data_IF_104960976455
#
_entry.id   IF_104960976455
#
_cell.length_a   1.000
_cell.length_b   1.000
_cell.length_c   1.000
_cell.angle_alpha   90.00
_cell.angle_beta   90.00
_cell.angle_gamma   90.00
#
_symmetry.space_group_name_H-M   'P 1'
#
loop_
_entity.id
_entity.type
_entity.pdbx_description
1 polymer ?
#
# COMPACT_ATOMS: atom_id res chain seq x y z
N UNK A 1 27.23 53.14 28.77
CA UNK A 1 29.12 53.31 28.64
C UNK A 1 29.51 52.49 27.81
N UNK A 2 29.59 52.46 26.49
CA UNK A 2 30.88 51.46 25.60
C UNK A 2 30.44 52.29 23.78
N UNK A 3 31.43 53.01 23.69
CA UNK A 3 31.36 53.60 22.36
C UNK A 3 32.22 53.24 22.10
N UNK A 4 32.01 53.36 20.48
CA UNK A 4 33.23 53.29 19.21
C UNK A 4 32.12 52.11 17.85
N UNK A 5 32.19 52.57 16.70
CA UNK A 5 32.27 53.80 15.42
C UNK A 5 31.85 53.63 15.03
N UNK A 6 31.68 54.82 13.81
CA UNK A 6 30.80 54.81 12.87
C UNK A 6 31.67 55.01 11.32
N UNK A 7 31.04 54.36 10.39
CA UNK A 7 31.12 54.62 8.81
C UNK A 7 32.26 53.92 8.00
N UNK A 8 31.94 53.67 6.78
CA UNK A 8 30.81 53.96 5.82
C UNK A 8 30.11 53.49 4.82
N UNK A 9 29.25 53.89 3.77
CA UNK A 9 28.48 53.49 3.43
C UNK A 9 29.55 53.31 1.86
N UNK A 10 29.53 51.85 0.88
CA UNK A 10 29.85 51.67 -0.33
C UNK A 10 29.14 51.43 -1.24
N UNK A 11 28.64 52.32 -2.25
CA UNK A 11 27.97 51.97 -3.54
C UNK A 11 27.92 50.82 -4.31
N UNK A 12 27.56 49.79 -4.43
CA UNK A 12 27.61 48.83 -5.23
C UNK A 12 27.07 49.38 -6.56
N UNK A 13 28.19 49.79 -7.73
CA UNK A 13 27.58 49.67 -9.10
C UNK A 13 27.40 48.67 -9.67
N UNK A 14 25.87 48.56 -10.58
CA UNK A 14 25.13 47.70 -11.32
C UNK A 14 26.51 47.59 -12.43
N UNK A 15 26.78 46.65 -13.07
CA UNK A 15 27.11 45.96 -14.34
C UNK A 15 26.39 45.74 -15.09
N UNK A 16 26.17 46.23 -16.77
CA UNK A 16 25.21 45.80 -17.34
C UNK A 16 26.14 44.67 -18.08
N UNK A 17 24.95 43.67 -18.61
CA UNK A 17 25.44 42.52 -18.84
C UNK A 17 25.50 42.66 -20.62
N UNK A 18 27.01 41.84 -21.34
CA UNK A 18 26.99 42.05 -22.85
C UNK A 18 25.82 41.60 -23.53
N UNK A 19 25.96 42.35 -24.74
CA UNK A 19 24.92 42.24 -25.94
C UNK A 19 24.94 40.59 -26.51
N UNK A 20 23.92 40.11 -26.26
CA UNK A 20 23.68 38.88 -27.44
C UNK A 20 23.27 39.21 -28.64
N UNK A 21 24.60 39.19 -29.49
CA UNK A 21 24.18 39.37 -31.05
C UNK A 21 23.23 38.49 -31.62
N UNK A 22 21.89 38.68 -32.39
CA UNK A 22 21.19 37.93 -32.82
C UNK A 22 22.21 37.34 -34.47
N UNK A 23 22.40 37.02 -34.57
CA UNK A 23 22.64 36.43 -36.12
C UNK A 23 21.23 35.52 -36.77
N UNK A 24 20.78 36.58 -36.91
CA UNK A 24 19.27 36.06 -38.43
C UNK A 24 20.03 36.07 -39.37
N UNK A 25 20.33 34.72 -39.84
CA UNK A 25 20.53 34.05 -41.48
C UNK A 25 18.87 33.56 -41.95
N UNK A 26 18.39 34.70 -43.05
CA UNK A 26 17.46 34.30 -43.46
C UNK A 26 17.64 34.41 -44.88
N UNK A 27 17.29 33.56 -46.14
CA UNK A 27 16.98 33.65 -47.53
C UNK A 27 17.93 32.88 -48.42
N UNK A 28 18.07 32.37 -49.07
CA UNK A 28 16.69 31.31 -50.46
C UNK A 28 16.94 31.14 -51.26
N UNK A 29 15.82 30.20 -51.91
CA UNK A 29 16.10 29.62 -53.32
C UNK A 29 16.46 28.23 -53.19
N UNK A 30 15.80 27.31 -53.70
CA UNK A 30 14.45 27.13 -54.92
C UNK A 30 13.52 25.81 -54.70
N UNK A 31 12.49 26.41 -55.39
CA UNK A 31 11.73 25.14 -55.56
C UNK A 31 12.13 24.80 -56.94
N UNK A 32 12.08 23.55 -57.96
CA UNK A 32 10.12 23.13 -58.24
C UNK A 32 9.95 22.05 -58.18
N UNK A 33 8.95 21.45 -58.46
CA UNK A 33 8.43 20.58 -59.30
C UNK A 33 7.85 19.09 -58.91
N UNK A 34 6.32 18.76 -58.82
CA UNK A 34 5.85 18.09 -59.25
C UNK A 34 5.82 16.44 -58.57
N UNK A 35 4.81 15.77 -57.99
CA UNK A 35 4.02 14.48 -57.50
C UNK A 35 4.30 13.15 -58.22
N UNK A 36 4.41 12.22 -57.72
CA UNK A 36 3.11 11.36 -57.77
C UNK A 36 2.51 10.83 -56.12
N UNK A 37 1.31 10.69 -56.17
CA UNK A 37 0.75 10.20 -55.39
C UNK A 37 1.33 8.25 -54.74
N UNK A 38 1.34 7.82 -53.50
CA UNK A 38 1.21 6.52 -53.79
C UNK A 38 0.33 6.50 -52.69
N UNK A 39 -0.61 4.92 -53.27
CA UNK A 39 -2.02 4.62 -52.76
C UNK A 39 -1.84 4.12 -51.22
N UNK A 40 -3.21 4.30 -50.53
CA UNK A 40 -3.12 4.21 -49.21
C UNK A 40 -3.07 2.14 -49.57
N UNK A 41 -2.63 1.49 -48.21
CA UNK A 41 -2.68 0.02 -48.19
C UNK A 41 -4.06 -0.04 -47.37
N UNK A 42 -4.58 -0.78 -47.81
CA UNK A 42 -6.08 -1.35 -47.31
C UNK A 42 -5.26 -2.28 -45.80
N UNK A 43 -6.29 -2.34 -44.87
CA UNK A 43 -6.23 -3.10 -43.60
C UNK A 43 -7.44 -4.12 -43.92
N UNK A 44 -7.33 -5.56 -44.01
CA UNK A 44 -8.25 -6.82 -43.91
C UNK A 44 -8.49 -6.84 -42.87
N UNK A 45 -10.08 -6.78 -42.57
CA UNK A 45 -11.11 -6.94 -41.75
C UNK A 45 -10.57 -8.43 -40.91
N UNK A 46 -11.19 -8.66 -39.38
CA UNK A 46 -10.99 -10.30 -38.86
C UNK A 46 -12.39 -10.93 -39.47
N UNK A 47 -12.15 -12.06 -39.43
CA UNK A 47 -13.02 -13.00 -39.80
C UNK A 47 -14.08 -13.55 -38.37
N UNK A 48 -15.54 -13.13 -39.25
CA UNK A 48 -17.00 -13.40 -38.84
C UNK A 48 -16.53 -15.42 -38.50
N UNK A 49 -16.95 -14.97 -36.60
CA UNK A 49 -17.47 -16.53 -36.33
C UNK A 49 -18.86 -17.00 -36.43
N UNK A 50 -19.83 -17.74 -36.70
CA UNK A 50 -21.08 -17.46 -36.95
C UNK A 50 -21.47 -18.70 -36.05
N UNK A 51 -23.18 -18.05 -35.41
CA UNK A 51 -23.45 -18.55 -34.43
C UNK A 51 -23.99 -19.59 -35.02
N UNK A 52 -23.91 -21.07 -34.75
CA UNK A 52 -25.05 -22.17 -34.64
C UNK A 52 -25.83 -22.46 -33.47
N UNK A 53 -27.03 -22.25 -33.17
CA UNK A 53 -28.03 -22.94 -32.14
C UNK A 53 -28.03 -24.42 -32.24
N UNK A 54 -27.93 -25.13 -30.84
CA UNK A 54 -28.59 -25.99 -30.54
C UNK A 54 -29.07 -26.15 -29.43
N UNK A 55 -29.93 -26.35 -28.72
CA UNK A 55 -31.08 -27.11 -27.54
C UNK A 55 -31.88 -27.63 -27.57
N UNK A 56 -32.09 -28.05 -26.41
CA UNK A 56 -31.94 -29.48 -25.19
C UNK A 56 -32.59 -30.66 -25.86
N UNK A 57 -32.37 -31.01 -24.92
CA UNK A 57 -33.03 -32.12 -24.00
C UNK A 57 -32.30 -33.68 -23.88
N UNK A 58 -32.09 -33.41 -22.07
CA UNK A 58 -32.73 -35.02 -21.03
C UNK A 58 -31.89 -35.71 -21.66
N UNK A 59 -31.32 -36.67 -20.51
CA UNK A 59 -31.25 -37.40 -19.90
C UNK A 59 -30.33 -37.93 -18.56
N UNK A 60 -30.64 -37.88 -17.37
CA UNK A 60 -29.90 -38.80 -16.32
C UNK A 60 -29.38 -40.11 -15.85
N UNK A 61 -28.18 -40.20 -15.23
CA UNK A 61 -28.06 -41.80 -14.97
C UNK A 61 -26.65 -41.20 -13.79
N UNK A 62 -26.22 -41.82 -12.70
CA UNK A 62 -25.56 -41.35 -11.99
C UNK A 62 -25.21 -42.97 -11.70
N UNK A 63 -24.48 -43.83 -10.68
CA UNK A 63 -22.77 -43.16 -11.11
C UNK A 63 -22.45 -45.00 -10.84
N UNK A 64 -21.08 -45.25 -11.26
CA UNK A 64 -20.59 -46.84 -11.55
C UNK A 64 -18.70 -46.15 -11.08
N UNK A 65 -18.64 -46.92 -9.34
CA UNK A 65 -17.28 -47.47 -8.91
C UNK A 65 -16.45 -48.36 -10.20
N UNK A 66 -15.43 -47.91 -10.22
CA UNK A 66 -14.50 -48.62 -10.67
C UNK A 66 -12.90 -48.18 -9.79
N UNK A 67 -12.10 -49.28 -8.98
CA UNK A 67 -11.17 -48.90 -8.16
C UNK A 67 -9.93 -49.42 -9.46
N UNK A 68 -8.79 -48.35 -9.65
CA UNK A 68 -7.59 -49.15 -10.12
C UNK A 68 -6.79 -48.23 -9.88
N UNK A 69 -5.53 -48.69 -8.77
CA UNK A 69 -4.23 -48.25 -8.81
C UNK A 69 -3.47 -49.17 -9.81
N UNK A 70 -1.87 -48.61 -10.06
CA UNK A 70 -1.30 -48.45 -9.85
C UNK A 70 0.10 -47.94 -9.98
N UNK A 71 0.74 -47.88 -9.03
CA UNK A 71 2.35 -47.33 -9.84
C UNK A 71 3.28 -45.66 -9.11
N UNK A 72 4.23 -46.09 -8.57
CA UNK A 72 5.69 -45.01 -8.35
C UNK A 72 6.40 -45.41 -9.03
N UNK A 73 6.71 -44.09 -9.66
CA UNK A 73 8.39 -44.28 -10.14
C UNK A 73 9.02 -42.79 -9.24
N UNK A 74 10.16 -43.54 -8.42
CA UNK A 74 11.42 -42.56 -8.18
C UNK A 74 11.46 -40.89 -8.54
N UNK A 75 12.44 -40.69 -8.37
CA UNK A 75 13.37 -40.19 -7.11
C UNK A 75 13.57 -39.10 -7.05
N UNK A 76 13.80 -37.94 -6.19
CA UNK A 76 15.15 -37.85 -5.37
C UNK A 76 14.77 -37.01 -3.58
N UNK A 77 15.11 -37.77 -2.80
CA UNK A 77 15.39 -37.30 -1.39
C UNK A 77 16.56 -37.58 -1.07
N UNK A 78 17.42 -36.36 -0.20
CA UNK A 78 18.39 -36.81 0.36
C UNK A 78 18.25 -37.27 1.75
N UNK A 79 18.79 -38.27 2.23
CA UNK A 79 18.65 -38.94 3.87
C UNK A 79 19.85 -38.75 4.77
N UNK A 80 19.78 -38.35 5.65
CA UNK A 80 20.59 -39.14 6.73
C UNK A 80 20.49 -39.55 7.96
N UNK A 81 20.99 -40.73 7.83
CA UNK A 81 21.00 -42.12 9.07
C UNK A 81 20.64 -42.26 10.23
N UNK A 82 19.63 -42.67 10.41
CA UNK A 82 20.44 -43.88 11.80
C UNK A 82 19.31 -45.08 11.57
N UNK A 83 19.90 -46.25 11.87
CA UNK A 83 19.22 -47.57 11.93
C UNK A 83 18.47 -47.94 13.13
N UNK A 84 17.66 -48.80 12.63
CA UNK A 84 17.05 -50.05 13.35
C UNK A 84 17.30 -51.04 13.02
N UNK A 85 17.66 -51.87 13.81
CA UNK A 85 17.75 -53.76 13.54
C UNK A 85 16.92 -54.31 14.66
N UNK A 86 15.75 -55.40 13.67
CA UNK A 86 14.75 -55.24 14.64
C UNK A 86 15.09 -56.86 14.54
N UNK A 87 15.30 -57.65 15.84
CA UNK A 87 15.26 -59.24 16.32
C UNK A 87 14.48 -59.43 16.70
N UNK A 88 13.29 -60.62 16.61
CA UNK A 88 12.04 -61.25 17.27
C UNK A 88 12.07 -62.14 17.93
N UNK A 89 11.00 -62.69 18.77
CA UNK A 89 10.50 -63.45 19.59
C UNK A 89 10.95 -64.09 20.97
N UNK A 90 10.13 -64.26 21.59
CA UNK A 90 9.40 -65.78 22.37
C UNK A 90 9.70 -64.74 23.95
N UNK A 91 8.08 -65.22 24.75
CA UNK A 91 8.43 -66.04 25.63
C UNK A 91 7.89 -65.26 26.98
N UNK A 92 7.21 -66.05 27.84
CA UNK A 92 6.53 -64.87 29.18
C UNK A 92 7.52 -64.81 30.37
N UNK A 93 7.27 -64.78 31.67
CA UNK A 93 6.95 -64.69 33.08
C UNK A 93 7.97 -64.22 34.21
N UNK A 94 7.63 -63.54 34.79
CA UNK A 94 7.68 -63.45 36.40
C UNK A 94 9.13 -63.92 36.67
N UNK A 95 10.14 -62.97 37.16
CA UNK A 95 11.54 -62.82 37.74
C UNK A 95 11.60 -61.63 37.09
N UNK A 96 12.01 -60.11 38.12
CA UNK A 96 12.68 -60.03 39.21
C UNK A 96 12.48 -59.15 39.68
N UNK A 97 11.64 -58.57 40.96
CA UNK A 97 11.73 -57.39 41.51
C UNK A 97 12.63 -56.57 42.45
N UNK A 98 13.00 -55.88 42.42
CA UNK A 98 14.68 -55.18 43.47
C UNK A 98 15.36 -54.54 42.54
N UNK A 99 15.00 -53.91 41.53
CA UNK A 99 16.55 -52.92 41.96
C UNK A 99 16.47 -51.38 41.03
N UNK A 100 15.59 -51.10 40.45
CA UNK A 100 15.40 -49.61 39.94
C UNK A 100 14.12 -49.05 41.05
N UNK A 101 14.38 -49.05 42.28
CA UNK A 101 13.71 -47.92 43.14
C UNK A 101 14.50 -46.80 44.15
N UNK A 102 15.69 -46.64 43.55
CA UNK A 102 16.07 -45.54 44.97
C UNK A 102 17.21 -44.73 43.72
N UNK A 103 16.97 -43.62 42.90
CA UNK A 103 17.31 -42.54 42.23
C UNK A 103 16.71 -41.36 41.99
N UNK A 104 15.14 -41.81 42.67
CA UNK A 104 14.21 -40.17 42.43
C UNK A 104 13.52 -39.80 43.32
N UNK A 105 14.42 -39.91 44.55
CA UNK A 105 13.76 -39.56 46.27
C UNK A 105 14.92 -38.83 46.80
N UNK A 106 15.86 -38.01 46.32
CA UNK A 106 16.23 -36.80 47.04
C UNK A 106 16.69 -35.39 46.40
N UNK A 107 16.14 -34.40 46.47
CA UNK A 107 16.79 -32.93 46.29
C UNK A 107 16.23 -32.46 44.92
N UNK A 108 15.91 -31.50 44.63
CA UNK A 108 16.10 -29.91 44.82
C UNK A 108 14.66 -29.13 45.23
N UNK A 109 13.82 -28.64 46.01
CA UNK A 109 13.79 -27.81 46.02
C UNK A 109 13.76 -26.36 45.81
N UNK A 110 13.00 -25.15 44.87
CA UNK A 110 13.39 -23.77 44.30
C UNK A 110 13.26 -23.96 43.20
N UNK A 111 12.79 -23.47 42.39
CA UNK A 111 11.83 -22.32 42.31
C UNK A 111 10.09 -22.29 41.51
N UNK A 112 9.08 -21.81 42.68
CA UNK A 112 8.34 -21.71 41.94
C UNK A 112 8.07 -20.72 40.78
N UNK A 113 8.01 -21.03 39.49
CA UNK A 113 7.79 -20.28 38.49
C UNK A 113 6.81 -19.19 38.71
N UNK A 114 6.97 -17.86 39.15
CA UNK A 114 6.53 -16.70 38.68
C UNK A 114 4.63 -16.89 38.72
N UNK A 115 3.74 -16.87 39.89
CA UNK A 115 2.17 -16.95 39.34
C UNK A 115 1.93 -15.48 38.49
N UNK A 116 2.60 -14.90 38.50
CA UNK A 116 2.49 -13.49 37.89
C UNK A 116 2.61 -13.42 36.88
N UNK A 117 3.53 -14.19 36.12
CA UNK A 117 3.84 -14.72 34.49
C UNK A 117 2.56 -15.58 34.22
N UNK A 118 2.15 -16.30 34.40
CA UNK A 118 0.78 -17.16 34.01
C UNK A 118 -0.23 -15.94 33.97
N UNK A 119 -0.63 -15.57 35.01
CA UNK A 119 -1.61 -14.66 35.12
C UNK A 119 -1.58 -13.43 34.13
N UNK A 120 -0.22 -12.78 33.60
CA UNK A 120 0.08 -11.75 32.85
C UNK A 120 -0.79 -12.68 31.19
N UNK A 121 0.19 -13.50 31.36
CA UNK A 121 -0.06 -13.91 29.95
C UNK A 121 -1.48 -14.61 29.50
N UNK A 122 -2.07 -15.61 30.67
CA UNK A 122 -3.81 -15.19 30.28
C UNK A 122 -4.56 -14.15 30.25
N UNK A 123 -3.93 -13.07 31.00
CA UNK A 123 -4.74 -12.05 30.70
C UNK A 123 -4.84 -11.48 29.50
N UNK A 124 -3.33 -11.25 28.95
CA UNK A 124 -2.67 -10.99 27.94
C UNK A 124 -3.28 -11.64 26.37
N UNK A 125 -3.97 -13.34 26.77
CA UNK A 125 -4.74 -13.87 25.71
C UNK A 125 -6.26 -13.61 25.68
N UNK A 126 -6.66 -13.34 26.91
CA UNK A 126 -8.48 -13.08 27.25
C UNK A 126 -8.12 -11.51 26.16
N UNK A 127 -7.76 -10.53 26.92
CA UNK A 127 -7.39 -9.50 26.11
C UNK A 127 -7.37 -9.55 24.42
N UNK A 128 -6.47 -10.54 23.82
CA UNK A 128 -6.15 -10.54 22.42
C UNK A 128 -7.16 -11.36 22.15
N UNK A 129 -8.23 -12.26 22.35
CA UNK A 129 -9.46 -12.86 22.42
C UNK A 129 -10.38 -11.65 22.14
N UNK A 130 -10.55 -10.91 23.39
CA UNK A 130 -11.72 -9.77 23.08
C UNK A 130 -11.29 -9.32 21.66
N UNK A 131 -10.16 -8.83 21.53
CA UNK A 131 -9.93 -7.74 20.52
C UNK A 131 -9.96 -8.71 18.86
N UNK A 132 -9.16 -9.66 18.98
CA UNK A 132 -10.15 -10.80 17.82
C UNK A 132 -11.77 -10.13 17.74
N UNK A 133 -12.94 -10.67 18.57
CA UNK A 133 -13.92 -10.84 18.53
C UNK A 133 -14.18 -9.38 18.23
N UNK A 134 -13.97 -8.40 18.67
CA UNK A 134 -14.31 -6.90 18.04
C UNK A 134 -13.44 -6.66 16.78
N UNK A 135 -12.41 -7.02 15.99
CA UNK A 135 -11.80 -6.40 14.69
C UNK A 135 -12.35 -7.58 13.79
N UNK A 136 -13.20 -8.57 14.18
CA UNK A 136 -13.65 -9.60 13.12
C UNK A 136 -13.25 -10.47 12.54
N UNK A 137 -13.77 -11.46 11.97
CA UNK A 137 -13.26 -12.60 11.26
C UNK A 137 -11.97 -12.29 9.99
N UNK A 138 -10.92 -13.24 10.02
CA UNK A 138 -10.17 -13.09 8.75
C UNK A 138 -10.81 -13.03 7.66
N UNK A 139 -10.27 -13.05 6.33
CA UNK A 139 -10.50 -12.98 5.03
C UNK A 139 -9.97 -13.95 4.23
N UNK A 140 -10.94 -14.89 3.46
CA UNK A 140 -10.15 -16.07 3.36
C UNK A 140 -9.68 -16.00 1.45
N UNK A 141 -8.10 -15.66 1.41
CA UNK A 141 -7.48 -15.31 -0.01
C UNK A 141 -7.16 -16.62 -0.82
N UNK A 142 -7.10 -16.89 -1.77
CA UNK A 142 -7.11 -17.77 -2.95
C UNK A 142 -5.51 -17.54 -3.40
N UNK A 143 -4.73 -16.62 -3.62
CA UNK A 143 -3.06 -16.23 -3.67
C UNK A 143 -2.16 -16.89 -2.27
N UNK A 144 -1.03 -16.94 -3.06
CA UNK A 144 0.12 -17.28 -1.86
C UNK A 144 0.52 -15.47 -1.31
N UNK A 145 1.74 -16.00 -0.56
CA UNK A 145 2.85 -15.10 -0.20
C UNK A 145 3.38 -13.87 -0.94
N UNK A 146 3.77 -14.98 -2.12
CA UNK A 146 4.54 -14.60 -3.53
C UNK A 146 3.88 -13.94 -4.16
N UNK A 147 2.50 -14.49 -4.27
CA UNK A 147 1.66 -12.84 -5.25
C UNK A 147 1.31 -11.54 -4.39
N UNK A 148 1.67 -11.71 -2.88
CA UNK A 148 1.24 -10.35 -2.10
C UNK A 148 2.48 -9.61 -2.18
N UNK A 149 3.93 -10.03 -2.13
CA UNK A 149 4.97 -9.30 -2.22
C UNK A 149 5.14 -8.86 -3.78
N UNK A 150 4.82 -9.54 -4.65
CA UNK A 150 4.65 -9.24 -6.27
C UNK A 150 3.64 -8.06 -6.54
N UNK A 151 2.87 -8.04 -5.74
CA UNK A 151 1.92 -6.94 -6.62
C UNK A 151 1.85 -6.19 -5.46
N UNK A 152 2.64 -5.91 -4.21
CA UNK A 152 2.94 -4.88 -3.41
C UNK A 152 4.10 -3.98 -3.89
N UNK A 153 5.44 -5.04 -4.21
CA UNK A 153 6.45 -4.44 -4.99
C UNK A 153 6.63 -3.94 -6.08
N UNK A 154 5.37 -4.17 -7.37
CA UNK A 154 5.04 -4.01 -8.98
C UNK A 154 4.09 -2.27 -8.71
N UNK A 155 3.61 -2.59 -7.49
CA UNK A 155 2.56 -0.88 -7.04
C UNK A 155 3.52 -0.18 -6.39
N UNK A 156 4.60 -0.26 -5.85
CA UNK A 156 5.62 0.61 -5.29
C UNK A 156 6.33 0.89 -6.30
N UNK A 157 6.93 -0.08 -7.00
CA UNK A 157 8.48 0.51 -8.07
C UNK A 157 7.26 1.11 -9.23
N UNK A 158 6.04 0.93 -10.03
CA UNK A 158 5.19 1.39 -10.54
C UNK A 158 5.08 3.03 -10.24
N UNK A 159 4.45 3.07 -8.66
CA UNK A 159 4.40 4.23 -8.29
C UNK A 159 5.86 5.59 -8.21
N UNK A 160 7.00 5.04 -7.84
CA UNK A 160 7.86 5.98 -7.83
C UNK A 160 8.26 5.87 -9.51
N UNK A 161 8.35 4.69 -10.20
CA UNK A 161 8.68 5.08 -11.74
C UNK A 161 7.67 6.31 -12.69
N UNK A 162 6.77 6.14 -12.63
CA UNK A 162 5.70 7.13 -13.22
C UNK A 162 5.73 8.30 -12.52
N UNK A 163 5.53 8.57 -11.14
CA UNK A 163 5.97 9.97 -10.40
C UNK A 163 6.87 10.69 -10.73
N UNK A 164 8.45 9.80 -10.58
CA UNK A 164 10.04 10.40 -10.48
C UNK A 164 10.57 10.01 -11.88
N UNK A 165 9.80 9.54 -12.79
CA UNK A 165 10.66 9.34 -14.23
C UNK A 165 9.88 9.06 -15.33
N UNK A 166 8.97 8.63 -15.65
CA UNK A 166 8.05 9.06 -17.06
C UNK A 166 7.28 10.33 -16.56
N UNK A 167 6.95 10.58 -15.64
CA UNK A 167 5.77 12.07 -16.09
C UNK A 167 6.91 13.50 -15.84
N UNK A 168 8.07 13.30 -15.08
CA UNK A 168 8.84 14.23 -16.13
C UNK A 168 9.80 14.41 -17.12
N UNK A 169 10.13 12.49 -17.89
CA UNK A 169 10.93 12.69 -18.47
C UNK A 169 9.83 13.25 -19.60
N UNK A 170 8.44 12.80 -20.02
CA UNK A 170 7.36 13.25 -21.15
C UNK A 170 7.65 14.50 -20.81
N UNK A 171 7.13 15.22 -19.64
CA UNK A 171 7.18 16.80 -19.37
C UNK A 171 7.89 17.49 -20.32
N UNK A 172 9.58 17.11 -20.25
CA UNK A 172 11.04 17.52 -20.87
C UNK A 172 11.01 17.03 -22.56
N UNK A 173 10.15 15.73 -23.39
CA UNK A 173 10.00 15.81 -24.28
C UNK A 173 8.84 16.20 -24.86
N UNK A 174 8.05 16.97 -24.45
CA UNK A 174 6.86 17.82 -24.81
C UNK A 174 7.53 19.56 -25.09
N UNK A 175 8.69 19.42 -24.20
CA UNK A 175 9.05 20.90 -23.94
C UNK A 175 8.58 21.85 -22.62
N UNK A 176 7.37 21.06 -21.55
CA UNK A 176 7.30 21.72 -20.42
C UNK A 176 7.73 21.53 -19.31
N UNK A 177 7.93 22.93 -18.78
CA UNK A 177 8.83 22.94 -17.84
C UNK A 177 7.80 22.87 -16.25
N UNK A 178 7.09 22.26 -15.24
CA UNK A 178 6.83 22.33 -14.32
C UNK A 178 6.87 23.39 -13.71
N UNK A 179 7.84 24.46 -13.64
CA UNK A 179 8.23 25.45 -12.48
C UNK A 179 7.83 26.81 -13.82
N UNK A 180 7.27 26.70 -14.92
CA UNK A 180 7.25 27.64 -15.53
C UNK A 180 5.37 27.84 -15.51
N UNK A 181 4.85 26.79 -15.08
CA UNK A 181 3.54 26.55 -15.36
C UNK A 181 2.69 27.73 -14.02
N UNK A 182 1.39 28.42 -14.47
CA UNK A 182 0.96 29.08 -13.17
C UNK A 182 0.33 27.57 -12.44
N UNK A 183 0.07 28.97 -11.08
CA UNK A 183 -0.23 27.46 -10.10
C UNK A 183 -1.61 26.62 -10.79
N UNK A 184 -2.43 27.34 -11.37
CA UNK A 184 -3.50 26.03 -11.84
C UNK A 184 -3.07 25.16 -12.74
N UNK A 185 -2.07 25.36 -13.67
CA UNK A 185 -0.81 24.51 -14.41
C UNK A 185 -0.68 23.43 -13.57
N UNK A 186 -0.06 23.97 -12.78
CA UNK A 186 0.87 23.16 -11.31
C UNK A 186 -0.12 21.93 -11.22
N UNK A 187 -1.12 22.26 -9.98
CA UNK A 187 -2.57 21.98 -9.92
C UNK A 187 -3.18 20.69 -10.67
N UNK A 188 -3.41 21.22 -12.16
CA UNK A 188 -3.95 20.60 -12.99
C UNK A 188 -2.58 19.15 -13.22
N UNK A 189 -1.57 19.86 -13.53
CA UNK A 189 -0.41 18.47 -13.62
C UNK A 189 -0.19 17.57 -12.23
N UNK A 190 -0.44 17.96 -11.20
CA UNK A 190 -0.25 17.27 -10.19
C UNK A 190 -1.78 16.30 -9.87
N UNK A 191 -2.92 16.20 -10.82
CA UNK A 191 -4.19 16.05 -10.68
C UNK A 191 -4.09 14.90 -11.65
N UNK A 192 -3.29 15.36 -12.86
CA UNK A 192 -3.29 14.05 -14.00
C UNK A 192 -1.77 12.87 -13.32
N UNK A 193 -0.97 13.37 -12.95
CA UNK A 193 0.11 12.56 -12.60
C UNK A 193 -0.60 11.92 -11.62
N UNK A 194 -1.66 11.94 -10.51
CA UNK A 194 -2.06 11.16 -9.37
C UNK A 194 -3.14 10.39 -10.02
N UNK A 195 -3.75 10.93 -11.03
CA UNK A 195 -4.79 10.05 -11.97
C UNK A 195 -4.22 9.18 -12.60
N UNK A 196 -2.86 8.87 -13.00
CA UNK A 196 -2.28 8.07 -13.89
C UNK A 196 -1.70 6.91 -13.21
N UNK A 197 -0.89 7.39 -11.53
CA UNK A 197 -0.87 6.79 -11.07
C UNK A 197 -1.35 5.55 -10.24
N UNK A 198 -2.55 6.12 -10.21
CA UNK A 198 -3.65 5.88 -9.41
C UNK A 198 -4.46 4.46 -10.51
N UNK A 199 -4.67 4.85 -11.79
CA UNK A 199 -4.78 3.64 -12.68
C UNK A 199 -3.88 2.94 -13.00
N UNK A 200 -2.77 3.37 -12.74
CA UNK A 200 -1.77 2.22 -13.25
C UNK A 200 -1.50 1.28 -11.82
N UNK A 201 -1.68 1.70 -10.88
CA UNK A 201 -1.80 0.92 -9.37
C UNK A 201 -2.96 -0.10 -9.52
N UNK A 202 -4.27 0.80 -10.29
CA UNK A 202 -5.55 -0.49 -10.04
C UNK A 202 -5.03 -1.27 -10.92
N UNK A 203 -4.46 -1.05 -12.34
CA UNK A 203 -4.42 -1.82 -13.20
C UNK A 203 -3.16 -3.02 -13.34
N UNK A 204 -1.76 -2.87 -12.46
CA UNK A 204 -1.55 -3.76 -12.01
C UNK A 204 -2.35 -4.72 -10.87
N UNK A 205 -2.88 -4.22 -9.57
CA UNK A 205 -3.62 -5.11 -9.07
C UNK A 205 -4.79 -6.10 -9.82
N UNK A 206 -5.63 -5.20 -10.79
CA UNK A 206 -6.43 -5.98 -11.44
C UNK A 206 -5.75 -6.89 -12.41
N UNK A 207 -4.53 -6.80 -13.17
CA UNK A 207 -4.02 -7.54 -13.59
C UNK A 207 -3.45 -9.24 -13.24
N UNK A 208 -2.60 -8.77 -11.96
CA UNK A 208 -2.26 -9.77 -10.80
C UNK A 208 -3.28 -10.74 -10.48
N UNK A 209 -4.83 -10.23 -10.00
CA UNK A 209 -5.58 -10.37 -9.42
C UNK A 209 -6.55 -11.20 -10.56
N UNK A 210 -6.47 -11.08 -12.04
CA UNK A 210 -6.98 -11.68 -12.87
C UNK A 210 -7.48 -13.13 -12.98
N UNK A 211 -6.02 -13.69 -12.49
CA UNK A 211 -5.78 -15.21 -12.57
C UNK A 211 -6.93 -16.04 -11.67
N UNK A 212 -7.23 -14.87 -10.33
CA UNK A 212 -7.80 -15.63 -8.76
C UNK A 212 -9.31 -15.59 -9.32
N UNK A 213 -10.19 -14.99 -10.64
CA UNK A 213 -11.24 -14.72 -10.23
C UNK A 213 -12.04 -15.75 -10.44
N UNK A 214 -13.49 -16.06 -9.96
CA UNK A 214 -14.10 -15.22 -9.09
C UNK A 214 -13.58 -14.66 -7.80
N UNK A 215 -13.19 -13.37 -7.10
CA UNK A 215 -12.85 -13.32 -5.80
C UNK A 215 -14.14 -13.12 -5.13
N UNK A 216 -13.99 -14.01 -3.57
CA UNK A 216 -14.93 -13.94 -2.46
C UNK A 216 -15.87 -12.62 -2.68
N UNK A 217 -17.03 -12.71 -1.69
CA UNK A 217 -18.32 -11.37 -1.95
C UNK A 217 -17.57 -10.71 -1.04
N UNK A 218 -17.14 -10.93 0.02
CA UNK A 218 -16.52 -10.12 0.88
C UNK A 218 -15.36 -8.81 0.60
N UNK A 219 -14.69 -9.04 -0.76
CA UNK A 219 -13.80 -8.55 -1.14
C UNK A 219 -14.24 -7.57 -2.07
N UNK A 220 -13.40 -6.09 -1.59
CA UNK A 220 -13.53 -5.39 -2.47
C UNK A 220 -15.21 -4.55 -2.04
N UNK A 221 -15.99 -4.30 -1.05
CA UNK A 221 -17.09 -4.53 -0.59
C UNK A 221 -17.53 -2.88 -0.90
N UNK A 222 -18.48 -2.08 -1.42
CA UNK A 222 -19.18 -0.65 -1.12
C UNK A 222 -20.23 -0.65 -0.55
N UNK A 223 -20.61 -0.53 0.57
CA UNK A 223 -21.64 -0.64 1.26
C UNK A 223 -22.08 0.75 1.98
N UNK A 224 -23.01 1.07 1.73
CA UNK A 224 -23.63 2.58 1.88
C UNK A 224 -24.57 2.04 3.31
N UNK A 225 -24.97 0.69 3.46
CA UNK A 225 -25.92 0.01 4.16
C UNK A 225 -24.87 -0.33 5.54
N UNK A 226 -24.85 0.25 6.96
CA UNK A 226 -24.55 -0.73 7.72
C UNK A 226 -24.59 0.71 8.90
N UNK A 227 -24.11 0.47 9.95
CA UNK A 227 -23.80 1.63 11.60
C UNK A 227 -22.27 2.42 11.18
N UNK A 228 -21.54 1.65 10.72
CA UNK A 228 -20.00 2.38 10.10
C UNK A 228 -20.15 3.78 9.82
N UNK A 229 -21.50 4.61 9.89
CA UNK A 229 -20.90 5.98 9.79
C UNK A 229 -21.02 6.26 11.57
N UNK A 230 -21.15 5.59 12.58
CA UNK A 230 -20.76 5.76 13.43
C UNK A 230 -19.51 5.84 14.27
N UNK A 231 -18.87 4.51 13.32
CA UNK A 231 -16.89 4.09 13.33
C UNK A 231 -16.59 5.45 13.06
N UNK A 232 -17.24 6.01 12.08
CA UNK A 232 -16.43 7.18 11.35
C UNK A 232 -16.28 8.83 12.20
N UNK A 233 -17.31 8.56 12.38
CA UNK A 233 -17.70 9.52 13.64
C UNK A 233 -16.65 9.24 14.93
N UNK A 234 -16.48 7.95 15.31
CA UNK A 234 -15.40 7.49 16.66
C UNK A 234 -14.18 7.73 15.84
N UNK A 235 -13.91 7.52 14.75
CA UNK A 235 -12.50 7.83 13.93
C UNK A 235 -12.46 9.42 13.73
N UNK A 236 -13.23 10.24 13.50
CA UNK A 236 -13.01 11.55 13.65
C UNK A 236 -12.42 12.42 14.86
N UNK A 237 -13.29 11.73 16.02
CA UNK A 237 -12.70 12.03 17.52
C UNK A 237 -11.30 11.65 17.84
N UNK A 238 -10.61 10.48 17.11
CA UNK A 238 -9.16 10.75 17.58
C UNK A 238 -8.61 12.02 16.51
N UNK A 239 -8.66 12.78 15.41
CA UNK A 239 -7.76 13.46 14.97
C UNK A 239 -6.85 14.38 15.94
N UNK A 240 -8.04 15.16 17.23
CA UNK A 240 -6.85 15.53 17.65
C UNK A 240 -5.88 14.98 18.21
N UNK A 241 -5.78 13.15 18.84
CA UNK A 241 -4.62 12.78 19.46
C UNK A 241 -3.81 12.30 17.67
N UNK A 242 -4.42 11.98 16.68
CA UNK A 242 -3.41 12.29 15.33
C UNK A 242 -2.63 13.25 15.37
N UNK A 243 -2.88 14.71 15.70
CA UNK A 243 -2.49 15.54 15.42
C UNK A 243 -1.17 15.81 16.93
N UNK A 244 -1.72 15.70 17.95
CA UNK A 244 -0.83 15.45 19.18
C UNK A 244 0.35 14.08 18.88
N UNK A 245 0.09 13.05 18.70
CA UNK A 245 0.82 12.19 18.11
C UNK A 245 2.18 13.20 16.64
N UNK A 246 1.43 13.86 16.11
CA UNK A 246 2.46 14.24 15.21
C UNK A 246 2.97 15.16 15.46
N UNK A 247 2.96 16.09 16.54
CA UNK A 247 3.84 17.05 17.63
C UNK A 247 4.83 16.43 18.06
N UNK A 248 4.57 15.09 19.03
CA UNK A 248 5.41 14.23 19.47
C UNK A 248 6.70 13.88 18.19
N UNK A 249 5.99 13.13 17.15
CA UNK A 249 7.08 12.36 16.29
C UNK A 249 8.36 13.82 16.25
N UNK A 250 7.81 15.08 15.58
CA UNK A 250 8.40 16.07 15.44
C UNK A 250 9.43 16.37 16.93
N UNK A 251 9.29 16.42 17.81
CA UNK A 251 9.72 16.57 19.08
C UNK A 251 10.87 15.79 19.41
N UNK A 252 10.92 14.60 18.72
CA UNK A 252 11.32 13.10 18.90
C UNK A 252 12.26 13.33 17.86
N UNK A 253 12.09 14.03 16.74
CA UNK A 253 13.00 13.99 14.98
C UNK A 253 13.62 15.20 14.66
N UNK A 254 13.93 16.34 15.27
CA UNK A 254 14.22 17.71 15.20
C UNK A 254 14.65 17.69 13.64
N UNK A 255 14.54 18.65 12.81
CA UNK A 255 14.73 19.08 11.48
C UNK A 255 16.28 19.69 11.83
N UNK A 256 17.43 19.18 11.29
CA UNK A 256 18.61 19.62 10.90
C UNK A 256 18.38 20.57 10.05
N UNK A 257 18.63 22.21 10.60
CA UNK A 257 17.87 23.57 9.59
C UNK A 257 18.88 23.37 8.52
N UNK A 258 19.60 22.77 7.80
CA UNK A 258 20.71 22.73 6.40
C UNK A 258 19.88 22.30 5.04
N UNK A 259 18.37 22.20 5.41
CA UNK A 259 17.94 21.81 3.83
C UNK A 259 17.14 23.23 3.61
N UNK A 260 16.96 23.84 2.44
CA UNK A 260 15.89 24.99 2.84
C UNK A 260 14.87 23.85 2.26
N UNK A 261 13.75 24.79 3.07
CA UNK A 261 12.52 24.33 2.84
C UNK A 261 11.84 24.44 1.45
N UNK A 262 11.67 24.13 0.65
CA UNK A 262 10.94 24.44 -0.54
C UNK A 262 9.58 24.04 -0.34
N UNK A 263 8.56 25.05 0.39
CA UNK A 263 7.43 24.93 0.03
C UNK A 263 6.88 24.11 -0.88
N UNK A 264 6.24 22.85 -0.41
CA UNK A 264 5.41 21.69 -0.97
C UNK A 264 4.77 22.97 -2.52
N UNK A 265 4.67 22.33 -3.35
CA UNK A 265 3.79 23.20 -4.55
C UNK A 265 1.96 23.53 -4.28
N UNK A 266 1.86 22.31 -3.36
CA UNK A 266 0.22 22.86 -2.20
C UNK A 266 0.77 24.09 -1.60
N UNK A 267 1.72 24.23 -0.45
CA UNK A 267 1.97 25.32 0.27
C UNK A 267 1.57 26.96 -0.37
N UNK A 268 2.18 26.62 -1.79
CA UNK A 268 2.83 28.21 -2.68
C UNK A 268 1.41 28.31 -3.52
N UNK A 269 0.35 26.93 -3.92
CA UNK A 269 -0.64 27.81 -4.17
C UNK A 269 -1.78 28.17 -2.93
N UNK A 270 -1.41 27.42 -1.63
CA UNK A 270 -2.64 28.42 -0.20
C UNK A 270 -1.97 29.77 -0.72
N UNK A 271 -0.64 29.86 -0.76
CA UNK A 271 -0.12 31.44 -0.10
C UNK A 271 -0.99 32.37 -1.11
N UNK A 272 -1.05 31.70 -2.54
CA UNK A 272 -1.11 32.39 -3.64
C UNK A 272 -2.82 32.95 -3.70
N UNK A 273 -3.51 31.89 -3.17
CA UNK A 273 -5.01 32.31 -2.58
C UNK A 273 -5.77 31.75 -3.94
N UNK A 274 -4.74 31.13 -4.78
CA UNK A 274 -6.01 30.36 -6.32
C UNK A 274 -7.02 29.93 -6.05
N UNK A 275 -8.71 29.88 -5.97
CA UNK A 275 -9.29 29.37 -5.63
C UNK A 275 -9.47 27.73 -6.82
N UNK A 276 -8.69 27.96 -7.87
CA UNK A 276 -8.89 26.55 -8.94
C UNK A 276 -7.94 25.72 -8.60
N UNK A 277 -6.60 26.19 -8.01
CA UNK A 277 -5.63 25.93 -7.95
C UNK A 277 -6.15 25.07 -6.69
N UNK A 278 -6.30 25.52 -5.83
CA UNK A 278 -7.16 25.22 -4.55
C UNK A 278 -7.82 23.93 -4.71
N UNK A 279 -9.40 24.15 -5.34
CA UNK A 279 -9.88 23.06 -5.55
C UNK A 279 -9.65 21.93 -6.21
N UNK A 280 -8.13 21.71 -7.11
CA UNK A 280 -8.03 20.94 -7.85
C UNK A 280 -6.46 20.32 -6.84
N UNK A 281 -6.12 20.54 -5.97
CA UNK A 281 -5.26 19.97 -4.86
C UNK A 281 -6.13 19.70 -4.06
N UNK A 282 -7.35 20.18 -3.66
CA UNK A 282 -8.30 19.24 -2.49
C UNK A 282 -8.79 17.72 -3.19
N UNK A 283 -9.15 18.20 -4.34
CA UNK A 283 -9.56 16.39 -5.18
C UNK A 283 -8.40 15.94 -5.11
N UNK A 284 -7.23 16.05 -5.99
CA UNK A 284 -6.30 15.27 -5.28
C UNK A 284 -6.22 14.60 -3.75
N UNK A 285 -6.30 15.66 -2.93
CA UNK A 285 -5.77 15.20 -1.58
C UNK A 285 -7.13 14.53 -0.76
N UNK A 286 -7.94 14.47 -1.04
CA UNK A 286 -8.94 14.63 -0.54
C UNK A 286 -10.07 13.27 -0.77
N UNK A 287 -9.90 13.34 -2.11
CA UNK A 287 -10.53 12.37 -2.93
C UNK A 287 -9.68 11.59 -4.04
N UNK A 288 -9.13 11.59 -4.41
CA UNK A 288 -8.34 10.64 -5.54
C UNK A 288 -6.91 9.76 -4.36
N UNK A 289 -6.14 10.43 -3.27
CA UNK A 289 -5.04 10.04 -2.99
C UNK A 289 -5.84 8.99 -2.06
N UNK A 290 -6.83 9.33 -0.96
CA UNK A 290 -7.64 8.45 -0.23
C UNK A 290 -8.09 6.90 -0.79
N UNK A 291 -8.83 7.65 -1.97
CA UNK A 291 -9.17 5.96 -3.23
C UNK A 291 -8.27 5.17 -3.50
N UNK A 292 -7.13 5.15 -3.64
CA UNK A 292 -6.27 4.49 -4.63
C UNK A 292 -5.84 4.07 -3.38
N UNK A 293 -5.24 4.69 -2.08
CA UNK A 293 -4.25 4.18 -1.28
C UNK A 293 -5.48 3.19 -0.44
N UNK A 294 -6.50 3.40 -0.32
CA UNK A 294 -7.50 2.85 0.91
C UNK A 294 -7.46 1.08 -0.04
N UNK A 295 -7.72 0.97 -1.72
CA UNK A 295 -8.02 0.06 -2.19
C UNK A 295 -6.60 -0.95 -2.20
N UNK A 296 -5.45 -0.39 -2.05
CA UNK A 296 -4.48 -0.98 -1.93
C UNK A 296 -4.05 -1.45 -0.48
N UNK A 297 -4.25 -0.68 0.38
CA UNK A 297 -4.11 -0.92 1.79
C UNK A 297 -4.77 -1.57 2.28
N UNK A 298 -5.96 -1.29 2.79
CA UNK A 298 -7.54 -2.04 3.32
C UNK A 298 -8.14 -3.26 2.15
N UNK A 299 -8.22 -2.54 1.02
CA UNK A 299 -8.69 -3.74 0.23
C UNK A 299 -7.55 -4.69 -0.08
N UNK A 300 -6.73 -4.78 -0.69
CA UNK A 300 -6.00 -5.91 -1.15
C UNK A 300 -4.66 -6.28 0.37
N UNK A 301 -3.58 -5.67 0.33
CA UNK A 301 -2.78 -5.86 1.57
C UNK A 301 -3.56 -6.53 2.89
N UNK A 302 -4.41 -5.85 3.51
CA UNK A 302 -4.54 -6.07 4.99
C UNK A 302 -5.33 -7.37 4.85
N UNK A 303 -6.27 -7.47 3.81
CA UNK A 303 -7.03 -8.98 3.89
C UNK A 303 -6.09 -9.95 3.65
N UNK A 304 -4.84 -9.53 2.55
CA UNK A 304 -4.11 -10.50 2.08
C UNK A 304 -3.25 -11.06 2.92
N UNK A 305 -3.08 -10.24 3.89
CA UNK A 305 -1.96 -10.84 5.45
C UNK A 305 -2.63 -11.38 6.27
N UNK A 306 -4.06 -11.51 6.43
CA UNK A 306 -4.91 -12.69 7.37
C UNK A 306 -5.17 -13.89 6.81
N UNK A 307 -4.24 -14.45 5.52
CA UNK A 307 -4.08 -15.80 5.51
C UNK A 307 -3.18 -16.34 6.60
N UNK A 308 -2.31 -15.31 6.64
CA UNK A 308 -0.53 -15.59 7.25
C UNK A 308 -0.41 -15.10 9.11
N UNK A 309 -1.27 -14.86 9.70
CA UNK A 309 -1.71 -14.26 11.03
C UNK A 309 -2.85 -13.28 11.14
N UNK A 310 -3.27 -12.80 12.38
CA UNK A 310 -4.07 -12.76 12.94
C UNK A 310 -4.42 -11.64 12.33
N UNK A 311 -6.04 -10.68 12.39
CA UNK A 311 -6.41 -9.37 12.29
C UNK A 311 -5.83 -8.35 12.80
N UNK A 312 -5.48 -8.44 13.83
CA UNK A 312 -4.88 -7.06 14.32
C UNK A 312 -3.23 -7.07 14.19
N UNK A 313 -2.75 -8.37 13.97
CA UNK A 313 -1.25 -7.91 13.03
C UNK A 313 -1.50 -7.77 11.83
N UNK A 314 -2.61 -8.51 11.12
CA UNK A 314 -2.40 -7.13 9.88
C UNK A 314 -2.57 -6.01 9.99
N UNK A 315 -3.60 -5.58 10.10
CA UNK A 315 -4.09 -4.18 10.37
C UNK A 315 -2.75 -3.39 11.00
N UNK A 316 -1.46 -4.05 11.91
CA UNK A 316 -0.82 -3.28 12.25
C UNK A 316 0.49 -3.87 11.00
N UNK A 317 0.54 -4.46 10.66
CA UNK A 317 1.34 -4.46 10.02
C UNK A 317 0.98 -3.58 7.82
N UNK A 318 -0.21 -3.79 7.95
CA UNK A 318 -0.55 -2.88 6.79
C UNK A 318 -0.70 -1.32 7.04
N UNK A 319 -1.07 -1.23 8.35
CA UNK A 319 -0.23 0.49 8.61
C UNK A 319 0.63 0.73 8.87
N UNK A 320 1.77 -0.03 9.38
CA UNK A 320 2.90 0.55 8.72
C UNK A 320 3.40 0.23 7.33
N UNK A 321 2.96 -0.28 6.57
CA UNK A 321 3.32 -0.88 5.10
C UNK A 321 2.82 0.89 4.42
N UNK A 322 1.61 1.65 4.67
CA UNK A 322 1.33 2.34 4.26
C UNK A 322 2.03 3.89 5.11
N UNK A 323 2.22 3.67 6.27
CA UNK A 323 3.37 5.13 6.95
C UNK A 323 4.56 4.79 6.13
N UNK A 324 5.23 3.87 5.59
CA UNK A 324 6.54 3.11 4.86
C UNK A 324 6.59 3.66 3.82
N UNK A 325 5.65 3.76 3.05
CA UNK A 325 4.77 3.95 1.33
C UNK A 325 5.12 5.36 1.35
N UNK A 326 4.67 6.64 1.89
CA UNK A 326 4.93 8.15 2.21
C UNK A 326 6.45 8.92 2.32
N UNK A 327 7.31 7.78 2.68
CA UNK A 327 8.78 8.18 2.63
C UNK A 327 9.21 9.32 3.71
N UNK A 328 8.58 9.33 4.58
CA UNK A 328 8.77 10.30 5.36
C UNK A 328 8.34 10.34 6.93
N UNK A 329 9.70 10.05 7.31
CA UNK A 329 10.06 9.77 8.59
C UNK A 329 9.20 10.45 10.04
N UNK A 330 9.65 11.91 9.82
CA UNK A 330 8.68 12.88 10.22
C UNK A 330 6.79 12.61 10.18
N UNK A 331 6.20 12.21 9.33
CA UNK A 331 5.32 11.74 9.61
C UNK A 331 4.70 10.05 10.23
N UNK A 332 5.70 9.86 10.20
CA UNK A 332 5.59 7.97 10.49
C UNK A 332 4.39 7.45 11.39
N UNK A 333 4.66 8.00 12.60
CA UNK A 333 3.76 7.75 14.17
C UNK A 333 2.67 8.10 13.81
N UNK A 334 2.06 9.62 13.28
CA UNK A 334 0.65 9.50 13.10
C UNK A 334 0.00 9.00 11.69
N UNK A 335 0.64 8.70 10.83
CA UNK A 335 0.23 7.45 9.69
C UNK A 335 0.35 6.05 10.52
N UNK A 336 1.18 5.63 10.96
CA UNK A 336 0.80 4.33 11.94
C UNK A 336 -0.59 4.41 12.40
N UNK A 337 -0.42 5.27 13.25
CA UNK A 337 -1.49 5.04 14.42
C UNK A 337 -2.68 5.66 13.58
N UNK A 338 -2.90 6.44 12.43
CA UNK A 338 -4.30 6.42 11.63
C UNK A 338 -4.57 5.70 10.89
N UNK A 339 -3.94 4.66 10.12
CA UNK A 339 -3.59 3.45 9.49
C UNK A 339 -4.48 2.37 10.34
N UNK A 340 -3.83 2.59 11.66
CA UNK A 340 -4.54 1.42 12.59
C UNK A 340 -6.39 1.90 12.62
N UNK A 341 -6.53 2.73 12.58
CA UNK A 341 -7.64 3.39 12.99
C UNK A 341 -8.58 2.69 11.81
N UNK A 342 -7.73 3.63 10.65
CA UNK A 342 -9.08 2.82 9.61
C UNK A 342 -8.45 1.47 9.09
N UNK A 343 -7.74 0.71 9.53
CA UNK A 343 -7.54 -0.99 9.55
C UNK A 343 -8.54 -1.35 10.26
N UNK A 344 -8.97 -0.90 11.65
CA UNK A 344 -10.07 -1.33 12.54
C UNK A 344 -11.51 -1.01 11.85
N UNK A 345 -11.69 0.18 11.26
CA UNK A 345 -12.94 0.36 11.07
C UNK A 345 -13.16 -0.25 9.30
N UNK A 346 -12.09 -0.49 8.53
CA UNK A 346 -11.94 -1.28 7.49
C UNK A 346 -12.56 -2.92 8.45
N UNK A 347 -11.49 -3.49 8.59
CA UNK A 347 -12.06 -4.70 9.55
C UNK A 347 -13.39 -5.20 10.29
N UNK A 348 -14.30 -3.84 10.81
CA UNK A 348 -14.98 -4.33 11.43
C UNK A 348 -16.48 -3.70 10.66
N UNK A 349 -16.30 -3.25 9.54
CA UNK A 349 -17.37 -2.82 8.73
C UNK A 349 -17.39 -3.15 7.17
N UNK A 350 -16.16 -4.39 7.08
CA UNK A 350 -16.16 -5.13 5.82
C UNK A 350 -16.85 -4.42 4.60
N UNK A 351 -16.27 -3.11 4.81
CA UNK A 351 -16.27 -2.24 3.43
C UNK A 351 -15.80 -1.45 3.29
N UNK A 352 -14.82 -1.07 1.79
CA UNK A 352 -14.16 0.42 2.03
C UNK A 352 -14.29 1.79 2.06
N UNK A 353 -15.70 2.12 1.68
CA UNK A 353 -16.52 3.05 1.89
C UNK A 353 -15.97 3.84 3.14
N UNK A 354 -16.50 3.31 4.51
CA UNK A 354 -15.89 4.29 5.66
C UNK A 354 -14.28 4.57 5.64
N UNK A 355 -13.39 3.95 5.49
CA UNK A 355 -12.40 3.95 5.37
C UNK A 355 -11.89 5.16 4.48
N UNK A 356 -11.90 5.06 3.20
CA UNK A 356 -12.03 5.99 2.33
C UNK A 356 -12.74 7.52 2.83
N UNK A 357 -13.91 7.15 3.32
CA UNK A 357 -14.24 8.31 3.96
C UNK A 357 -13.41 8.97 5.52
N UNK A 358 -13.05 8.28 6.08
CA UNK A 358 -12.55 8.63 7.38
C UNK A 358 -11.06 9.09 6.66
N UNK A 359 -10.25 8.14 5.75
CA UNK A 359 -9.10 9.25 4.94
C UNK A 359 -9.07 10.32 4.66
N UNK A 360 -10.35 10.51 3.65
CA UNK A 360 -10.31 11.51 2.89
C UNK A 360 -11.17 12.71 4.11
N UNK A 361 -11.76 12.61 5.10
CA UNK A 361 -12.39 13.58 6.57
C UNK A 361 -10.92 13.96 6.83
N UNK A 362 -9.61 12.96 7.13
CA UNK A 362 -8.58 13.83 7.58
C UNK A 362 -7.46 14.49 6.75
N UNK A 363 -7.47 14.00 5.35
CA UNK A 363 -7.07 14.84 4.54
C UNK A 363 -7.25 16.50 4.30
N UNK A 364 -8.76 16.08 4.53
CA UNK A 364 -9.71 17.12 4.32
C UNK A 364 -9.53 18.46 5.30
N UNK A 365 -9.26 17.65 6.57
CA UNK A 365 -9.13 18.43 8.05
C UNK A 365 -7.38 18.91 7.54
N UNK A 366 -6.43 18.23 7.68
CA UNK A 366 -5.23 19.07 7.80
C UNK A 366 -5.34 19.78 6.24
N UNK A 367 -5.65 19.68 5.10
CA UNK A 367 -5.94 20.55 3.82
C UNK A 367 -6.52 22.11 4.27
N UNK A 368 -7.55 21.88 5.29
CA UNK A 368 -8.27 23.01 5.79
C UNK A 368 -7.33 23.98 6.87
N UNK A 369 -6.50 22.88 7.84
CA UNK A 369 -5.68 23.52 8.26
C UNK A 369 -4.39 24.75 7.83
N UNK A 370 -4.29 24.16 6.66
CA UNK A 370 -3.29 24.67 6.02
C UNK A 370 -3.79 25.90 5.42
N UNK A 371 -4.86 26.26 5.28
CA UNK A 371 -5.33 27.11 4.87
C UNK A 371 -5.65 28.84 5.23
N UNK A 372 -6.01 27.97 6.96
CA UNK A 372 -5.65 29.11 8.05
C UNK A 372 -4.48 30.51 7.98
#
# INVERSE_FOLDING_TARGET
MCSIANAPSSRLRAFPPPPINLMLSSTSLNCPKTFPRRPLRSIPAPPFFRASKLSPNIKSVAPLTHTFRPSCTKKWKISCFRHEECSSAGINRESLGEEIRHENLRKTEVEKPSTGKRSWISSLGEWVDAVLRVIGKPWTVPWTAETILQVTLLWVVSFWFVGSWMIPFGAHMVGFNKESLTYRGQALFSLLTDVTEGLAGILILHRCLSRFRPLPSDWFKFSLKGKWLFDVVLGCLMFPLVNRLSQFNLDLLPVLPSTPVTLSTVEQSIMARDPVAMGLYALVLVVCAPLWEEIVFRGFLLPSLTKYMPVWCSVLMSSVAFALAHFNVQRMLPLIFLGVVMGVIYARSRSLLPSILLHSLWNGFVFLDLMK
#
